data_IF_058635514351
#
_entry.id   IF_058635514351
#
_cell.length_a   1.000
_cell.length_b   1.000
_cell.length_c   1.000
_cell.angle_alpha   90.00
_cell.angle_beta   90.00
_cell.angle_gamma   90.00
#
_symmetry.space_group_name_H-M   'P 1'
#
loop_
_entity.id
_entity.type
_entity.pdbx_description
1 polymer ?
#
# COMPACT_ATOMS: atom_id res chain seq x y z
N UNK A 1 -6.64 3.86 -14.68
CA UNK A 1 -6.78 5.08 -13.84
C UNK A 1 -8.45 4.52 -13.67
N UNK A 2 -8.44 3.74 -12.42
CA UNK A 2 -9.35 3.61 -11.82
C UNK A 2 -10.25 4.67 -11.37
N UNK A 3 -11.40 4.97 -11.26
CA UNK A 3 -12.41 5.72 -11.11
C UNK A 3 -12.78 5.38 -9.54
N UNK A 4 -12.10 6.42 -8.47
CA UNK A 4 -12.18 6.63 -7.17
C UNK A 4 -13.63 7.29 -6.58
N UNK A 5 -14.23 8.11 -7.87
CA UNK A 5 -15.32 9.23 -7.34
C UNK A 5 -16.01 8.28 -6.25
N UNK A 6 -16.22 7.04 -6.20
CA UNK A 6 -17.56 5.97 -5.82
C UNK A 6 -16.87 5.36 -4.75
N UNK A 7 -15.61 5.37 -4.78
CA UNK A 7 -14.61 4.49 -3.78
C UNK A 7 -14.79 5.19 -2.31
N UNK A 8 -15.66 3.88 -0.84
CA UNK A 8 -15.23 4.37 0.45
C UNK A 8 -14.82 3.96 0.97
N UNK A 9 -13.83 4.00 2.15
CA UNK A 9 -13.35 2.71 3.27
C UNK A 9 -14.19 3.37 4.17
N UNK A 10 -14.74 1.68 4.50
CA UNK A 10 -15.42 1.24 5.72
C UNK A 10 -14.53 0.25 6.80
N UNK A 11 -15.49 -0.04 7.81
CA UNK A 11 -14.83 -0.50 8.81
C UNK A 11 -14.34 -2.37 8.72
N UNK A 12 -15.74 -2.87 7.51
CA UNK A 12 -15.11 -4.17 6.74
C UNK A 12 -13.64 -4.15 6.21
N UNK A 13 -13.47 -3.03 5.71
CA UNK A 13 -12.17 -2.98 4.76
C UNK A 13 -11.16 -2.93 5.97
N UNK A 14 -11.18 -2.24 6.89
CA UNK A 14 -10.28 -2.26 8.00
C UNK A 14 -10.05 -3.94 8.46
N UNK A 15 -11.06 -4.37 8.96
CA UNK A 15 -11.02 -6.07 9.38
C UNK A 15 -10.53 -6.42 8.33
N UNK A 16 -10.70 -6.89 6.78
CA UNK A 16 -10.48 -7.63 5.71
C UNK A 16 -9.01 -7.80 5.69
N UNK A 17 -8.40 -5.63 5.69
CA UNK A 17 -6.90 -5.79 6.07
C UNK A 17 -6.24 -6.59 7.26
N UNK A 18 -6.98 -6.80 8.56
CA UNK A 18 -6.60 -7.47 9.71
C UNK A 18 -6.09 -8.47 9.19
N UNK A 19 -7.49 -9.22 8.82
CA UNK A 19 -7.26 -10.83 8.18
C UNK A 19 -6.10 -10.99 7.28
N UNK A 20 -6.03 -10.20 6.40
CA UNK A 20 -4.93 -10.32 5.47
C UNK A 20 -3.49 -10.24 5.39
N UNK A 21 -3.62 -8.95 6.94
CA UNK A 21 -1.85 -8.77 7.48
C UNK A 21 -1.59 -10.23 8.29
N UNK A 22 -2.49 -10.61 8.58
CA UNK A 22 -2.44 -12.11 9.59
C UNK A 22 -2.52 -13.14 8.84
N UNK A 23 -2.99 -13.33 7.59
CA UNK A 23 -2.13 -14.77 6.48
C UNK A 23 -3.64 -15.44 6.62
N UNK A 24 -4.73 -14.68 7.62
CA UNK A 24 -6.02 -16.02 7.40
C UNK A 24 -6.72 -15.61 5.83
N UNK A 25 -7.03 -17.12 5.24
CA UNK A 25 -7.50 -16.91 4.05
C UNK A 25 -8.50 -16.69 4.19
N UNK A 26 -9.52 -16.51 5.01
CA UNK A 26 -10.98 -15.69 5.05
C UNK A 26 -11.38 -14.84 5.03
N UNK A 27 -9.90 -13.79 4.90
CA UNK A 27 -9.76 -11.94 4.84
C UNK A 27 -10.88 -11.53 3.41
N UNK A 28 -11.39 -12.47 2.32
CA UNK A 28 -12.24 -12.08 1.95
C UNK A 28 -13.49 -12.18 2.15
N UNK A 29 -14.11 -12.61 3.36
CA UNK A 29 -14.94 -12.83 3.97
C UNK A 29 -15.67 -11.79 4.93
N UNK A 30 -14.66 -11.21 5.06
CA UNK A 30 -15.45 -9.60 5.88
C UNK A 30 -15.39 -9.07 4.86
N UNK A 31 -15.15 -8.53 3.13
CA UNK A 31 -16.16 -7.76 2.53
C UNK A 31 -17.31 -8.14 2.10
N UNK A 32 -18.11 -7.71 2.00
CA UNK A 32 -19.56 -7.56 1.68
C UNK A 32 -19.89 -8.13 0.35
N UNK A 33 -19.13 -7.77 -0.68
CA UNK A 33 -19.05 -7.61 -1.70
C UNK A 33 -17.91 -7.76 -2.44
N UNK A 34 -16.95 -9.06 -2.86
CA UNK A 34 -15.48 -8.73 -2.82
C UNK A 34 -15.03 -8.15 -4.29
N UNK A 35 -16.22 -8.63 -5.39
CA UNK A 35 -15.95 -8.04 -6.48
C UNK A 35 -16.31 -6.43 -6.79
N UNK A 36 -17.02 -5.73 -5.79
CA UNK A 36 -17.43 -4.73 -5.79
C UNK A 36 -16.57 -3.78 -4.92
N UNK A 37 -15.83 -4.60 -4.06
CA UNK A 37 -15.08 -3.81 -2.98
C UNK A 37 -13.63 -3.78 -3.14
N UNK A 38 -13.17 -4.52 -4.42
CA UNK A 38 -12.05 -4.60 -4.96
C UNK A 38 -11.08 -3.13 -4.72
N UNK A 39 -11.09 -2.36 -5.73
CA UNK A 39 -10.78 -0.99 -5.29
C UNK A 39 -10.45 -0.63 -3.85
N UNK A 40 -11.53 -0.45 -3.30
CA UNK A 40 -11.85 -0.28 -1.88
C UNK A 40 -10.92 -0.96 -0.96
N UNK A 41 -10.37 -2.46 -0.98
CA UNK A 41 -9.47 -3.37 -0.52
C UNK A 41 -8.06 -3.01 -0.95
N UNK A 42 -7.88 -2.89 -2.30
CA UNK A 42 -6.34 -2.28 -2.43
C UNK A 42 -6.38 -0.89 -2.49
N UNK A 43 -6.58 -0.10 -1.93
CA UNK A 43 -6.53 1.17 -1.32
C UNK A 43 -6.18 0.99 0.07
N UNK A 44 -6.71 -0.12 0.74
CA UNK A 44 -6.22 -0.25 2.38
C UNK A 44 -4.29 -1.07 2.21
N UNK A 45 -4.81 -1.94 1.04
CA UNK A 45 -3.30 -2.48 0.84
C UNK A 45 -2.27 -1.07 0.76
N UNK A 46 -2.60 -0.49 0.04
CA UNK A 46 -1.64 1.05 -0.62
C UNK A 46 -1.84 1.76 0.83
N UNK A 47 -2.70 1.71 1.07
CA UNK A 47 -2.52 2.54 2.72
C UNK A 47 -1.55 2.08 3.79
N UNK A 48 -1.61 0.77 3.81
CA UNK A 48 -0.86 0.20 4.59
C UNK A 48 0.69 0.14 4.58
N UNK A 49 0.72 -0.55 3.03
CA UNK A 49 2.28 0.11 2.64
C UNK A 49 2.69 1.46 2.83
N UNK A 50 2.47 2.47 2.50
CA UNK A 50 2.46 3.63 2.53
C UNK A 50 2.62 4.00 4.39
N UNK A 51 1.47 3.64 5.20
CA UNK A 51 2.35 3.76 6.45
C UNK A 51 3.37 3.15 6.87
N UNK A 52 3.81 2.28 6.46
CA UNK A 52 4.87 1.15 6.83
C UNK A 52 6.28 1.42 6.78
N UNK A 53 6.15 1.91 5.25
CA UNK A 53 7.32 2.84 4.95
C UNK A 53 7.37 4.33 5.62
N UNK A 54 6.73 4.80 5.90
CA UNK A 54 6.76 6.17 6.35
C UNK A 54 7.00 5.77 8.29
N UNK A 55 6.47 4.58 8.83
CA UNK A 55 7.44 4.69 10.17
C UNK A 55 8.76 3.82 10.10
N UNK A 56 8.81 3.01 9.37
CA UNK A 56 10.48 2.33 9.33
C UNK A 56 11.70 3.20 8.12
N UNK A 57 10.81 3.59 7.78
CA UNK A 57 12.38 4.44 6.17
C UNK A 57 11.84 6.01 6.63
N UNK A 58 13.12 6.81 7.50
CA UNK A 58 13.15 7.94 7.70
C UNK A 58 12.54 8.85 6.20
N UNK A 59 12.40 10.47 6.48
CA UNK A 59 11.77 11.27 5.23
C UNK A 59 13.18 11.85 4.51
N UNK A 60 14.35 11.58 5.51
CA UNK A 60 15.48 11.39 5.00
C UNK A 60 16.20 10.63 3.96
N UNK A 61 15.44 9.26 3.56
CA UNK A 61 15.52 7.95 3.02
C UNK A 61 16.36 8.69 1.35
N UNK A 62 17.49 8.54 1.15
CA UNK A 62 17.77 9.14 -0.06
C UNK A 62 17.26 7.99 -1.23
N UNK A 63 17.08 8.48 -2.31
CA UNK A 63 16.92 7.68 -3.64
C UNK A 63 18.06 6.71 -3.72
N UNK A 64 19.58 6.34 -3.47
CA UNK A 64 20.57 5.44 -3.45
C UNK A 64 20.56 4.77 -2.31
N UNK A 65 19.36 4.92 -0.98
CA UNK A 65 19.12 3.96 0.32
C UNK A 65 17.80 3.21 -0.56
N UNK A 66 16.91 3.91 -1.08
CA UNK A 66 15.72 2.80 -1.84
C UNK A 66 16.18 2.23 -2.56
N UNK A 67 16.94 1.99 -3.43
CA UNK A 67 17.91 1.42 -4.35
C UNK A 67 18.19 0.44 -3.81
N UNK A 68 19.43 0.65 -2.92
CA UNK A 68 19.71 -0.21 -1.87
C UNK A 68 18.83 -1.27 -1.43
N UNK A 69 17.76 -0.57 -0.88
CA UNK A 69 16.93 -1.63 -0.02
C UNK A 69 15.95 -2.26 -0.60
N UNK A 70 15.71 -2.52 -2.18
CA UNK A 70 14.70 -2.71 -3.04
C UNK A 70 15.58 -3.99 -3.37
N UNK A 71 17.00 -3.81 -4.09
CA UNK A 71 17.84 -4.79 -4.24
C UNK A 71 18.22 -5.64 -3.28
N UNK A 72 18.43 -5.43 -2.19
CA UNK A 72 18.58 -6.38 -0.99
C UNK A 72 17.60 -7.17 -0.57
N UNK A 73 16.17 -6.37 -1.00
CA UNK A 73 14.67 -7.30 -0.65
C UNK A 73 14.44 -8.29 -1.72
N UNK A 74 14.73 -7.93 -3.18
CA UNK A 74 15.14 -8.70 -4.29
C UNK A 74 15.56 -10.20 -3.88
N UNK A 75 16.69 -10.02 -3.51
CA UNK A 75 17.84 -10.89 -3.51
C UNK A 75 17.30 -11.87 -2.24
N UNK A 76 16.59 -11.17 -0.86
CA UNK A 76 16.37 -12.15 -0.11
C UNK A 76 15.05 -13.09 -0.59
N UNK A 77 14.43 -12.45 -1.42
CA UNK A 77 12.95 -13.53 -2.07
C UNK A 77 13.62 -14.16 -2.97
N UNK A 78 14.76 -14.34 -3.53
CA UNK A 78 15.35 -14.93 -4.62
C UNK A 78 14.94 -16.29 -4.61
N UNK A 79 13.67 -17.08 -5.14
CA UNK A 79 13.36 -18.36 -5.07
C UNK A 79 11.93 -18.80 -4.86
N UNK A 80 11.00 -17.09 -4.99
CA UNK A 80 9.12 -17.14 -5.11
C UNK A 80 8.86 -16.98 -7.05
N UNK A 81 7.47 -17.31 -6.58
CA UNK A 81 6.73 -17.39 -7.96
C UNK A 81 6.70 -16.02 -8.73
N UNK A 82 6.67 -14.37 -7.79
CA UNK A 82 6.43 -13.30 -8.42
C UNK A 82 8.12 -12.83 -8.42
N UNK A 83 8.46 -12.28 -9.28
CA UNK A 83 9.80 -11.58 -9.10
C UNK A 83 9.49 -9.88 -8.98
N UNK A 84 9.57 -9.42 -8.27
CA UNK A 84 10.17 -7.52 -7.69
C UNK A 84 10.23 -6.81 -8.83
N UNK A 85 9.86 -6.37 -9.43
CA UNK A 85 10.27 -4.90 -10.40
C UNK A 85 10.62 -3.90 -9.63
N UNK A 86 12.33 -3.97 -9.76
CA UNK A 86 12.70 -2.66 -8.75
C UNK A 86 12.49 -1.44 -8.92
N UNK A 87 11.99 -0.62 -10.05
CA UNK A 87 11.99 -0.21 -10.65
C UNK A 87 10.50 0.74 -10.18
N UNK A 88 8.98 -0.33 -10.49
CA UNK A 88 8.27 -0.02 -9.57
C UNK A 88 8.02 -0.08 -8.11
N UNK A 89 8.70 -0.79 -7.48
CA UNK A 89 8.61 -1.03 -6.03
C UNK A 89 9.56 0.63 -5.94
N UNK A 90 10.61 0.80 -6.04
CA UNK A 90 11.32 2.16 -5.59
C UNK A 90 10.48 3.15 -6.00
N UNK A 91 9.74 3.44 -6.96
CA UNK A 91 8.74 4.73 -7.02
C UNK A 91 7.71 4.28 -6.53
N UNK A 92 6.99 3.27 -5.90
CA UNK A 92 6.25 2.94 -4.81
C UNK A 92 6.53 3.88 -3.57
N UNK A 93 7.34 2.75 -2.97
CA UNK A 93 8.03 3.71 -1.67
C UNK A 93 8.70 5.48 -1.73
N UNK A 94 9.15 5.86 -3.09
CA UNK A 94 9.49 7.32 -3.21
C UNK A 94 7.95 8.05 -3.09
N UNK A 95 6.95 7.60 -4.01
CA UNK A 95 5.79 7.85 -3.85
C UNK A 95 4.80 8.30 -2.40
N UNK A 96 5.40 7.04 -1.34
CA UNK A 96 4.55 7.00 -0.14
C UNK A 96 5.58 8.26 0.63
N UNK A 97 6.94 7.89 0.85
CA UNK A 97 7.41 9.44 1.54
C UNK A 97 6.93 10.66 0.50
N UNK A 98 6.43 11.03 -0.35
CA UNK A 98 5.84 12.00 -0.94
C UNK A 98 7.14 12.87 -1.93
N UNK A 99 7.68 12.00 -2.55
CA UNK A 99 8.97 12.54 -3.20
C UNK A 99 7.92 13.30 -4.62
N UNK A 100 7.52 14.21 -4.93
CA UNK A 100 7.04 14.81 -5.91
C UNK A 100 7.60 15.01 -6.87
N UNK A 101 8.82 14.58 -7.24
CA UNK A 101 9.53 14.31 -8.51
C UNK A 101 9.80 12.57 -9.15
N UNK A 102 8.36 11.74 -8.84
CA UNK A 102 8.30 10.60 -9.11
C UNK A 102 7.34 10.75 -10.28
N UNK A 103 8.41 10.50 -11.07
CA UNK A 103 7.48 10.50 -13.00
C UNK A 103 6.27 9.76 -13.02
N UNK A 104 4.91 10.23 -13.55
CA UNK A 104 3.72 8.88 -13.48
C UNK A 104 4.66 8.01 -14.48
N UNK A 105 5.42 6.52 -13.76
CA UNK A 105 5.60 5.43 -15.03
C UNK A 105 4.71 5.15 -15.09
N UNK A 106 4.68 4.25 -16.79
CA UNK A 106 3.95 3.83 -17.58
C UNK A 106 3.32 3.19 -16.86
N UNK A 107 1.59 3.27 -16.35
CA UNK A 107 1.04 2.45 -15.99
C UNK A 107 1.12 0.94 -15.76
N UNK A 108 2.07 0.75 -14.69
CA UNK A 108 2.36 -0.72 -14.60
C UNK A 108 1.12 -1.56 -14.38
N UNK A 109 1.22 -3.11 -14.69
CA UNK A 109 0.56 -4.00 -14.59
C UNK A 109 0.25 -4.32 -13.23
N UNK A 110 -1.15 -4.14 -12.67
CA UNK A 110 -1.68 -4.16 -11.11
C UNK A 110 -1.40 -5.51 -10.21
N UNK A 111 -1.12 -6.31 -11.19
CA UNK A 111 -0.31 -7.24 -10.31
C UNK A 111 1.08 -7.28 -10.12
N UNK A 112 2.42 -6.48 -10.57
CA UNK A 112 3.54 -5.68 -10.62
C UNK A 112 3.18 -5.07 -9.35
N UNK A 113 2.31 -4.02 -9.46
CA UNK A 113 2.45 -2.85 -8.34
C UNK A 113 2.05 -4.02 -6.90
N UNK A 114 1.23 -4.37 -7.01
CA UNK A 114 0.63 -5.33 -5.75
C UNK A 114 1.61 -6.10 -5.39
N UNK A 115 2.51 -7.22 -6.42
CA UNK A 115 3.68 -8.00 -5.81
C UNK A 115 5.13 -6.50 -4.91
N UNK A 116 5.29 -5.90 -5.60
CA UNK A 116 6.16 -4.75 -4.82
C UNK A 116 5.79 -4.20 -3.36
N UNK A 117 4.24 -3.69 -3.58
CA UNK A 117 3.44 -3.31 -2.02
C UNK A 117 4.01 -4.05 -0.74
N UNK A 118 3.14 -5.51 -1.11
CA UNK A 118 3.48 -6.64 -0.79
C UNK A 118 4.51 -7.16 -0.13
N UNK A 119 5.69 -7.13 -0.85
CA UNK A 119 6.85 -7.39 -0.45
C UNK A 119 7.33 -6.88 0.35
N UNK A 120 7.54 -5.11 0.66
CA UNK A 120 7.70 -4.22 1.44
C UNK A 120 7.20 -4.59 2.51
N UNK A 121 6.02 -5.14 2.59
CA UNK A 121 4.94 -4.63 3.28
C UNK A 121 4.93 -5.52 4.50
N UNK A 122 5.25 -6.99 4.29
CA UNK A 122 5.78 -8.42 4.60
C UNK A 122 7.33 -7.91 5.18
N UNK A 123 8.00 -7.43 4.69
CA UNK A 123 9.64 -6.65 5.05
C UNK A 123 9.67 -6.20 6.53
N UNK A 124 8.81 -4.55 6.45
CA UNK A 124 8.92 -4.06 7.32
C UNK A 124 7.47 -3.78 8.58
N UNK A 125 6.80 -4.64 8.10
CA UNK A 125 5.45 -4.66 9.18
C UNK A 125 5.87 -5.47 10.28
N UNK A 126 6.90 -6.57 10.60
CA UNK A 126 6.87 -7.53 11.84
C UNK A 126 8.18 -6.25 12.90
N UNK A 127 8.23 -5.51 11.91
CA UNK A 127 9.68 -4.04 12.86
C UNK A 127 8.93 -2.96 13.04
N UNK A 128 7.23 -2.91 12.28
CA UNK A 128 6.38 -1.45 12.84
C UNK A 128 5.43 -1.94 13.96
N UNK A 129 5.16 -3.36 13.97
CA UNK A 129 3.95 -4.38 14.91
C UNK A 129 4.97 -5.13 15.68
N UNK A 130 4.53 -5.02 16.87
CA UNK A 130 5.12 -6.02 18.11
C UNK A 130 4.23 -6.34 18.55
N UNK A 131 2.96 -6.27 18.86
CA UNK A 131 1.68 -6.70 19.55
C UNK A 131 0.59 -6.46 18.91
N UNK A 132 -0.37 -6.81 19.24
CA UNK A 132 -1.98 -6.67 19.14
C UNK A 132 -2.45 -5.00 19.03
N UNK A 133 -1.97 -4.60 20.25
CA UNK A 133 -2.44 -3.36 20.26
C UNK A 133 -1.27 -2.14 18.87
N UNK A 134 -0.29 -2.17 18.86
CA UNK A 134 0.41 -1.79 17.66
C UNK A 134 -0.12 -2.35 16.33
N UNK A 135 -0.82 -3.98 16.27
CA UNK A 135 -1.21 -4.20 15.02
C UNK A 135 -2.72 -2.93 14.87
N UNK A 136 -3.64 -2.79 15.92
CA UNK A 136 -4.88 -2.15 15.94
C UNK A 136 -4.43 -0.58 15.64
N UNK A 137 -3.34 0.28 16.27
CA UNK A 137 -2.41 1.25 16.03
C UNK A 137 -2.20 1.47 14.58
N UNK A 138 -1.33 0.19 13.72
CA UNK A 138 -1.57 0.23 12.05
C UNK A 138 -2.57 0.83 11.39
N UNK A 139 -3.68 -0.36 11.57
CA UNK A 139 -4.51 -0.33 10.72
C UNK A 139 -5.63 0.88 11.10
N UNK A 140 -5.60 1.71 11.92
CA UNK A 140 -6.26 2.80 12.33
C UNK A 140 -5.44 3.57 11.64
N UNK A 141 -3.96 3.84 11.54
CA UNK A 141 -3.51 5.06 10.85
C UNK A 141 -4.03 4.66 9.30
N UNK A 142 -3.45 3.34 8.65
CA UNK A 142 -3.49 2.56 7.51
C UNK A 142 -5.19 3.64 6.86
N UNK A 143 -6.78 3.29 7.79
CA UNK A 143 -7.50 3.89 7.53
C UNK A 143 -7.87 5.11 7.57
N UNK A 144 -6.84 6.12 8.46
CA UNK A 144 -7.09 7.40 8.38
C UNK A 144 -5.97 8.00 6.58
N UNK A 145 -5.08 7.14 6.77
CA UNK A 145 -4.40 7.87 5.72
C UNK A 145 -5.28 7.59 3.99
N UNK A 146 -6.09 6.34 4.38
CA UNK A 146 -6.56 6.22 2.52
C UNK A 146 -7.74 6.60 2.89
N UNK A 147 -8.59 7.24 4.06
CA UNK A 147 -9.74 8.17 3.56
C UNK A 147 -9.19 9.53 3.30
N UNK A 148 -7.97 10.31 3.74
CA UNK A 148 -7.65 11.54 3.31
C UNK A 148 -7.06 11.23 2.12
N UNK A 149 -6.55 10.11 1.33
CA UNK A 149 -5.90 9.93 0.33
C UNK A 149 -7.39 10.07 -0.71
N UNK A 150 -8.44 9.53 -0.27
CA UNK A 150 -9.43 9.59 -1.34
C UNK A 150 -10.18 10.84 -1.41
N UNK A 151 -10.29 11.62 -0.19
CA UNK A 151 -10.85 12.98 0.47
C UNK A 151 -10.12 14.06 -0.80
N UNK A 152 -8.71 13.65 -0.94
CA UNK A 152 -8.19 14.70 -1.82
C UNK A 152 -8.08 14.04 -3.79
N UNK A 153 -7.99 12.90 -3.47
CA UNK A 153 -8.39 12.61 -5.18
C UNK A 153 -9.97 12.69 -5.63
N UNK A 154 -10.68 12.66 -5.01
CA UNK A 154 -11.97 13.16 -5.34
C UNK A 154 -12.48 14.84 -5.46
N UNK A 155 -11.71 15.26 -4.60
CA UNK A 155 -11.18 16.88 -4.60
C UNK A 155 -11.22 17.52 -5.80
N UNK A 156 -10.10 16.86 -6.49
CA UNK A 156 -8.61 17.11 -7.57
C UNK A 156 -9.85 16.53 -9.15
N UNK A 157 -10.50 15.41 -8.66
CA UNK A 157 -11.57 15.12 -10.16
C UNK A 157 -12.52 15.53 -10.10
N UNK A 158 -13.54 16.33 -8.86
CA UNK A 158 -14.39 17.31 -9.45
C UNK A 158 -13.74 18.84 -9.72
N UNK A 159 -12.67 19.11 -8.74
CA UNK A 159 -12.06 20.43 -9.38
C UNK A 159 -11.76 20.33 -11.28
N UNK A 160 -11.33 19.10 -11.76
CA UNK A 160 -11.15 19.37 -12.98
C UNK A 160 -12.48 19.28 -13.97
N UNK A 161 -13.81 18.85 -13.55
CA UNK A 161 -15.66 18.49 -13.97
C UNK A 161 -15.28 19.78 -14.21
N UNK A 162 -15.69 20.92 -13.47
CA UNK A 162 -16.00 22.11 -13.71
C UNK A 162 -15.50 23.23 -14.01
#
# INVERSE_FOLDING_TARGET
>A
MNDYSSVVVRDEHVEALRLFLLGDPEWPKALKDPEREGDAFALMVYAAFAVVVRRELPPTFTYPQIVRYVADLRTSRNGGERGIDPRVTENLIRAALGDASVDEEPDPAPEIVAAGELAVLEDLLPRSVADEAGLEDFLGESAAFARAWLTARQEREQASAG
#
